data_IF_844465718114
#
_entry.id   IF_844465718114
#
_cell.length_a   1.000
_cell.length_b   1.000
_cell.length_c   1.000
_cell.angle_alpha   90.00
_cell.angle_beta   90.00
_cell.angle_gamma   90.00
#
_symmetry.space_group_name_H-M   'P 1'
#
loop_
_entity.id
_entity.type
_entity.pdbx_description
1 polymer ?
#
# COMPACT_ATOMS: atom_id res chain seq x y z
N UNK A 1 -23.40 5.51 -1.82
CA UNK A 1 -24.15 4.73 0.13
C UNK A 1 -24.48 6.32 0.66
N UNK A 2 -25.75 5.90 1.64
CA UNK A 2 -26.50 6.92 2.49
C UNK A 2 -25.64 7.13 3.69
N UNK A 3 -25.76 8.32 4.07
CA UNK A 3 -24.99 8.65 5.78
C UNK A 3 -25.71 7.61 6.62
N UNK A 4 -26.67 7.32 6.26
CA UNK A 4 -27.48 6.26 7.54
C UNK A 4 -27.14 4.78 7.06
N UNK A 5 -26.61 4.35 5.98
CA UNK A 5 -26.10 3.60 5.68
C UNK A 5 -24.96 2.66 6.81
N UNK A 6 -25.28 1.22 6.99
CA UNK A 6 -24.29 0.69 8.21
C UNK A 6 -22.71 0.85 8.03
N UNK A 7 -22.03 0.87 8.26
CA UNK A 7 -20.41 0.88 8.47
C UNK A 7 -20.41 -0.75 7.65
N UNK A 8 -20.87 -1.54 8.28
CA UNK A 8 -20.11 -3.37 7.27
C UNK A 8 -20.95 -2.98 6.05
N UNK A 9 -21.95 -2.85 5.98
CA UNK A 9 -22.63 -2.26 4.45
C UNK A 9 -21.43 -1.64 3.38
N UNK A 10 -20.86 -0.63 4.08
CA UNK A 10 -19.96 0.15 3.26
C UNK A 10 -18.72 -0.67 3.17
N UNK A 11 -18.20 -1.42 4.00
CA UNK A 11 -16.95 -2.45 3.67
C UNK A 11 -17.39 -3.60 2.65
N UNK A 12 -17.92 -3.74 3.14
CA UNK A 12 -18.89 -5.21 2.12
C UNK A 12 -19.23 -4.29 0.49
N UNK A 13 -19.34 -3.50 0.35
CA UNK A 13 -19.07 -2.44 -0.82
C UNK A 13 -17.95 -2.36 -1.54
N UNK A 14 -16.95 -1.86 -0.53
CA UNK A 14 -15.95 -1.73 -0.63
C UNK A 14 -15.05 -2.74 -1.26
N UNK A 15 -15.11 -3.69 -0.85
CA UNK A 15 -14.15 -5.22 -0.85
C UNK A 15 -15.31 -5.69 -2.46
N UNK A 16 -16.64 -5.66 -2.28
CA UNK A 16 -16.81 -6.33 -3.47
C UNK A 16 -16.61 -5.20 -4.98
N UNK A 17 -16.34 -4.47 -4.88
CA UNK A 17 -15.87 -3.53 -5.82
C UNK A 17 -14.69 -2.77 -5.92
N UNK A 18 -13.59 -3.77 -4.97
CA UNK A 18 -12.61 -3.33 -4.92
C UNK A 18 -12.15 -1.83 -4.79
N UNK A 19 -12.48 -0.96 -3.97
CA UNK A 19 -12.40 0.36 -4.13
C UNK A 19 -12.01 0.75 -2.34
N UNK A 20 -11.11 1.81 -2.38
CA UNK A 20 -11.17 2.24 -0.77
C UNK A 20 -11.45 3.65 0.10
N UNK A 21 -12.01 3.79 -1.24
CA UNK A 21 -12.77 5.19 -0.77
C UNK A 21 -14.20 4.70 -1.45
N UNK A 22 -15.26 5.45 -0.71
CA UNK A 22 -16.66 5.20 -1.10
C UNK A 22 -17.39 6.43 -0.75
N UNK A 23 -17.72 7.40 -1.51
CA UNK A 23 -18.48 8.49 -1.77
C UNK A 23 -20.10 8.36 -1.10
N UNK A 24 -20.19 9.15 -0.12
CA UNK A 24 -22.01 9.24 0.42
C UNK A 24 -22.55 10.24 0.01
N UNK A 25 -23.43 9.71 -0.34
CA UNK A 25 -24.62 10.69 -0.89
C UNK A 25 -25.65 10.57 -0.55
N UNK A 26 -26.54 11.75 -0.23
CA UNK A 26 -27.76 12.10 0.25
C UNK A 26 -28.73 12.94 -0.69
N UNK A 27 -29.59 12.52 -1.36
CA UNK A 27 -30.42 13.24 -2.35
C UNK A 27 -30.02 14.05 -3.29
N UNK A 28 -28.89 12.95 -4.04
CA UNK A 28 -28.43 13.12 -5.15
C UNK A 28 -27.01 14.00 -5.03
N UNK A 29 -26.71 14.38 -4.11
CA UNK A 29 -25.78 15.00 -3.28
C UNK A 29 -24.26 14.85 -2.76
N UNK A 30 -23.44 14.56 -3.79
CA UNK A 30 -22.31 14.00 -2.42
C UNK A 30 -22.17 15.06 -1.30
N UNK A 31 -22.05 14.47 -0.36
CA UNK A 31 -21.80 15.06 1.13
C UNK A 31 -20.85 14.45 1.72
N UNK A 32 -20.10 13.43 1.48
CA UNK A 32 -18.75 13.06 2.29
C UNK A 32 -18.03 12.27 1.51
N UNK A 33 -17.00 11.65 2.24
CA UNK A 33 -16.06 10.33 1.43
C UNK A 33 -15.46 9.83 2.90
N UNK A 34 -16.36 8.40 2.65
CA UNK A 34 -15.54 7.43 3.67
C UNK A 34 -14.34 6.62 2.97
N UNK A 35 -13.58 6.98 3.78
CA UNK A 35 -12.61 6.15 3.27
C UNK A 35 -12.37 4.53 4.27
N UNK A 36 -11.81 3.54 3.94
CA UNK A 36 -11.41 2.41 4.67
C UNK A 36 -10.17 2.66 5.64
N UNK A 37 -9.62 3.36 5.58
CA UNK A 37 -8.72 4.09 6.94
C UNK A 37 -9.80 4.44 7.94
N UNK A 38 -10.39 5.35 7.52
CA UNK A 38 -11.54 5.72 8.48
C UNK A 38 -12.35 4.89 9.63
N UNK A 39 -13.04 3.78 8.55
CA UNK A 39 -13.49 2.75 9.10
C UNK A 39 -12.56 1.87 10.54
N UNK A 40 -11.50 1.26 9.56
CA UNK A 40 -10.48 0.60 10.09
C UNK A 40 -10.10 1.44 11.61
N UNK A 41 -9.75 2.64 11.72
CA UNK A 41 -9.42 3.43 12.51
C UNK A 41 -10.12 3.44 14.04
N UNK A 42 -12.01 2.82 13.83
CA UNK A 42 -12.95 3.07 14.64
C UNK A 42 -13.18 1.75 15.11
N UNK A 43 -13.28 0.53 14.40
CA UNK A 43 -13.28 -0.99 14.53
C UNK A 43 -12.02 -1.45 13.35
N UNK A 44 -10.80 -2.02 14.25
CA UNK A 44 -9.95 -2.51 13.56
C UNK A 44 -10.58 -3.76 13.09
N UNK A 45 -11.24 -4.78 14.06
CA UNK A 45 -11.77 -6.07 13.40
C UNK A 45 -12.43 -6.54 12.23
N UNK A 46 -12.51 -5.43 12.00
CA UNK A 46 -13.19 -5.71 10.54
C UNK A 46 -12.58 -5.51 9.31
N UNK A 47 -11.03 -5.44 9.69
CA UNK A 47 -9.99 -5.95 8.64
C UNK A 47 -10.12 -7.39 8.00
N UNK A 48 -10.81 -8.36 9.13
CA UNK A 48 -10.91 -9.91 8.51
C UNK A 48 -12.03 -10.05 7.11
N UNK A 49 -12.79 -8.98 6.82
CA UNK A 49 -13.68 -8.70 6.20
C UNK A 49 -13.51 -8.24 4.93
N UNK A 50 -12.40 -7.74 4.98
CA UNK A 50 -11.64 -7.13 3.93
C UNK A 50 -10.62 -8.89 3.07
N UNK A 51 -10.35 -9.21 4.33
CA UNK A 51 -9.62 -10.55 4.04
C UNK A 51 -10.04 -12.04 2.40
N UNK A 52 -11.55 -11.79 2.52
CA UNK A 52 -11.64 -12.38 1.78
C UNK A 52 -11.41 -13.15 0.32
N UNK A 53 -11.18 -11.80 -0.17
CA UNK A 53 -11.13 -11.91 -1.61
C UNK A 53 -9.46 -11.50 -2.01
N UNK A 54 -8.39 -12.22 -1.11
CA UNK A 54 -7.04 -12.75 -1.44
C UNK A 54 -7.12 -14.10 -1.96
N UNK A 55 -7.76 -14.13 -2.92
CA UNK A 55 -7.40 -15.45 -3.84
C UNK A 55 -5.87 -14.96 -3.77
N UNK A 56 -5.19 -16.10 -2.91
CA UNK A 56 -3.97 -15.77 -3.56
C UNK A 56 -3.69 -15.90 -4.56
N UNK A 57 -3.27 -14.67 -5.02
CA UNK A 57 -2.81 -14.03 -6.58
C UNK A 57 -1.42 -14.52 -6.30
N UNK A 58 -0.95 -15.09 -6.59
CA UNK A 58 0.01 -15.06 -6.58
C UNK A 58 0.59 -14.18 -8.01
N UNK A 59 0.36 -13.03 -7.56
CA UNK A 59 0.95 -11.71 -8.24
C UNK A 59 1.93 -11.54 -7.95
N UNK A 60 2.66 -12.32 -8.10
CA UNK A 60 4.30 -12.16 -7.74
C UNK A 60 4.62 -12.33 -6.36
N UNK A 61 5.18 -13.08 -5.05
CA UNK A 61 6.37 -12.37 -4.95
C UNK A 61 7.04 -11.81 -5.51
N UNK A 62 7.22 -10.96 -5.65
CA UNK A 62 8.36 -9.92 -5.80
C UNK A 62 9.54 -10.19 -4.86
N UNK A 63 10.32 -11.58 -4.57
CA UNK A 63 10.37 -11.64 -3.16
C UNK A 63 11.01 -10.63 -2.59
N UNK A 64 10.75 -10.38 -1.61
CA UNK A 64 11.05 -9.54 -0.35
C UNK A 64 12.41 -8.61 -0.53
N UNK A 65 13.44 -9.24 -1.37
CA UNK A 65 14.80 -9.02 -2.09
C UNK A 65 14.53 -7.83 -3.33
N UNK A 66 12.79 -7.24 -3.64
CA UNK A 66 13.08 -6.52 -4.81
C UNK A 66 12.28 -5.23 -4.36
N UNK A 67 12.05 -5.26 -3.23
CA UNK A 67 11.32 -3.87 -2.75
C UNK A 67 12.98 -3.38 -2.50
N UNK A 68 13.93 -3.08 -3.42
CA UNK A 68 14.99 -1.94 -2.64
C UNK A 68 14.54 -0.68 -3.15
N UNK A 69 13.90 -0.01 -1.64
CA UNK A 69 14.18 1.23 -1.48
C UNK A 69 15.54 1.92 -2.27
N UNK A 70 14.91 3.15 -3.00
CA UNK A 70 16.28 3.27 -4.35
C UNK A 70 16.91 4.28 -3.27
N UNK A 71 16.13 4.52 -2.39
CA UNK A 71 16.75 5.51 -1.25
C UNK A 71 17.59 4.63 0.11
N UNK A 72 18.48 4.78 0.00
CA UNK A 72 19.63 3.64 0.89
C UNK A 72 20.80 4.34 1.64
N UNK A 73 21.65 4.40 2.53
CA UNK A 73 22.64 4.17 2.44
C UNK A 73 23.88 3.79 2.14
N UNK A 74 24.53 4.28 0.66
CA UNK A 74 25.59 3.67 0.12
C UNK A 74 26.72 3.21 1.39
N UNK A 75 26.73 1.53 1.15
CA UNK A 75 27.33 0.84 1.71
C UNK A 75 29.21 1.06 1.83
N UNK A 76 29.54 1.69 0.81
CA UNK A 76 31.08 1.68 0.32
C UNK A 76 31.40 3.25 0.62
N UNK A 77 30.52 4.56 0.78
CA UNK A 77 30.73 5.41 1.26
C UNK A 77 29.88 6.49 2.64
N UNK A 78 29.33 5.43 2.61
CA UNK A 78 28.47 5.80 4.04
C UNK A 78 26.90 7.03 3.63
N UNK A 79 26.72 7.53 2.76
CA UNK A 79 26.42 8.68 1.95
C UNK A 79 25.10 8.33 2.00
N UNK A 80 23.80 8.90 2.45
CA UNK A 80 22.14 8.23 2.03
C UNK A 80 22.38 9.44 0.29
N UNK A 81 21.32 8.34 -0.39
CA UNK A 81 21.30 8.58 -1.53
C UNK A 81 19.86 7.97 -2.00
N UNK A 82 19.44 8.84 -2.95
CA UNK A 82 18.41 8.32 -3.77
C UNK A 82 17.56 6.94 -4.90
N UNK A 83 19.06 7.21 -5.00
CA UNK A 83 19.54 5.62 -6.49
C UNK A 83 20.62 5.36 -5.37
N UNK A 84 20.54 3.81 -5.17
CA UNK A 84 21.46 2.32 -4.51
C UNK A 84 21.16 1.74 -5.67
N UNK A 85 22.26 0.88 -5.92
CA UNK A 85 22.47 -0.33 -7.03
C UNK A 85 22.93 -1.54 -6.22
N UNK A 86 22.34 -2.46 -6.64
CA UNK A 86 22.81 -3.66 -5.53
C UNK A 86 23.66 -4.50 -6.38
N UNK A 87 25.05 -4.53 -5.93
CA UNK A 87 26.61 -5.04 -6.34
C UNK A 87 26.98 -6.00 -5.71
N UNK A 88 26.94 -7.12 -5.59
CA UNK A 88 27.16 -8.49 -5.01
C UNK A 88 26.59 -8.35 -4.12
N UNK A 89 25.82 -8.07 -3.33
CA UNK A 89 24.95 -8.00 -2.06
C UNK A 89 24.99 -7.20 -1.70
N UNK A 90 25.78 -5.70 -2.27
CA UNK A 90 26.02 -4.33 -1.41
C UNK A 90 25.02 -3.72 -1.83
N UNK A 91 24.35 -2.40 -1.39
CA UNK A 91 23.74 -1.41 -1.91
C UNK A 91 24.58 -0.35 -1.77
N UNK A 92 25.45 0.09 -3.26
CA UNK A 92 26.32 1.14 -3.23
C UNK A 92 25.37 2.44 -4.58
N UNK A 93 26.20 3.25 -4.06
CA UNK A 93 26.08 4.80 -4.87
C UNK A 93 26.34 4.61 -6.54
N UNK A 94 26.17 4.79 -7.55
CA UNK A 94 26.66 4.79 -8.72
C UNK A 94 28.39 4.45 -8.96
N UNK A 95 28.52 6.00 -8.16
CA UNK A 95 30.03 6.02 -8.14
C UNK A 95 30.89 4.91 -7.22
N UNK A 96 30.67 4.31 -6.17
CA UNK A 96 30.63 2.87 -5.50
C UNK A 96 31.07 1.77 -6.31
N UNK A 97 29.32 1.36 -7.07
CA UNK A 97 29.11 1.16 -7.85
C UNK A 97 30.06 0.74 -9.32
N UNK A 98 30.44 1.80 -9.69
CA UNK A 98 31.64 1.64 -10.88
C UNK A 98 32.70 1.11 -10.15
N UNK A 99 32.95 1.68 -8.99
CA UNK A 99 34.79 1.33 -8.50
C UNK A 99 34.97 -0.45 -8.43
N UNK A 100 33.29 -1.26 -8.29
CA UNK A 100 33.75 -2.35 -7.53
C UNK A 100 32.99 -3.60 -8.67
N UNK A 101 32.86 -3.09 -9.64
CA UNK A 101 32.21 -3.66 -10.96
C UNK A 101 33.63 -4.78 -11.29
#
# INVERSE_FOLDING_TARGET
MSPNDDIYDALIKMRDSNIRHLPVVENGKMVGLLTLKDVLKIEPSLFELLVEKFELREETRKPIDRVISREAICQGCGAYVENVTKVKGSLLCERCAAEQA
#
